data_IF_540970642088
#
_entry.id   IF_540970642088
#
_cell.length_a   1.000
_cell.length_b   1.000
_cell.length_c   1.000
_cell.angle_alpha   90.00
_cell.angle_beta   90.00
_cell.angle_gamma   90.00
#
_symmetry.space_group_name_H-M   'P 1'
#
loop_
_entity.id
_entity.type
_entity.pdbx_description
1 polymer ?
#
# COMPACT_ATOMS: atom_id res chain seq x y z
N UNK A 1 -7.56 -12.39 4.01
CA UNK A 1 -6.88 -13.41 3.94
C UNK A 1 -5.85 -13.44 4.91
N UNK A 2 -6.26 -14.85 5.66
CA UNK A 2 -5.20 -15.09 7.15
C UNK A 2 -3.75 -15.96 6.58
N UNK A 3 -2.46 -15.36 6.68
CA UNK A 3 -1.48 -16.11 6.17
C UNK A 3 -0.44 -16.03 7.12
N UNK A 4 -1.06 -15.84 8.48
CA UNK A 4 0.24 -15.44 9.86
C UNK A 4 1.30 -16.64 10.05
N UNK A 5 0.68 -18.13 9.74
CA UNK A 5 1.57 -19.13 10.15
C UNK A 5 2.88 -18.89 8.75
N UNK A 6 2.70 -18.13 7.96
CA UNK A 6 3.23 -18.37 6.81
C UNK A 6 4.27 -17.20 6.39
N UNK A 7 4.20 -15.62 7.14
CA UNK A 7 4.49 -14.58 7.18
C UNK A 7 5.35 -13.72 8.18
N UNK A 8 5.86 -14.77 9.13
CA UNK A 8 6.69 -15.23 9.83
C UNK A 8 8.41 -14.63 9.53
N UNK A 9 9.33 -14.64 10.53
CA UNK A 9 10.86 -14.48 10.31
C UNK A 9 11.20 -15.46 9.90
N UNK A 10 11.91 -15.97 8.88
CA UNK A 10 13.10 -14.70 8.44
C UNK A 10 12.44 -14.00 6.91
N UNK A 11 12.52 -12.76 6.83
CA UNK A 11 11.72 -11.87 6.38
C UNK A 11 11.96 -12.24 4.57
N UNK A 12 12.94 -13.01 4.57
CA UNK A 12 13.13 -13.26 3.18
C UNK A 12 12.26 -14.33 2.68
N UNK A 13 11.66 -15.73 3.59
CA UNK A 13 10.86 -16.55 3.39
C UNK A 13 9.00 -15.99 3.13
N UNK A 14 9.04 -15.08 4.39
CA UNK A 14 7.56 -14.37 4.01
C UNK A 14 7.32 -13.83 3.01
N UNK A 15 8.10 -13.37 2.24
CA UNK A 15 8.09 -12.59 1.03
C UNK A 15 8.23 -13.67 0.04
N UNK A 16 8.59 -14.62 0.21
CA UNK A 16 8.38 -16.05 -0.97
C UNK A 16 7.48 -16.30 -0.91
N UNK A 17 7.08 -16.68 0.43
CA UNK A 17 5.56 -17.12 0.72
C UNK A 17 4.31 -16.05 0.30
N UNK A 18 4.66 -15.05 0.36
CA UNK A 18 4.08 -13.74 -0.04
C UNK A 18 3.34 -14.25 -1.75
N UNK A 19 3.96 -14.32 -2.61
CA UNK A 19 4.03 -14.75 -3.63
C UNK A 19 2.66 -16.37 -3.95
N UNK A 20 2.95 -17.36 -3.23
CA UNK A 20 1.77 -18.63 -3.02
C UNK A 20 0.63 -17.79 -2.56
N UNK A 21 0.87 -16.91 -1.39
CA UNK A 21 -0.28 -16.30 -0.55
C UNK A 21 -1.17 -15.52 -1.86
N UNK A 22 -0.79 -14.89 -2.56
CA UNK A 22 -0.99 -14.11 -3.75
C UNK A 22 -2.00 -15.06 -4.89
N UNK A 23 -1.23 -16.13 -5.41
CA UNK A 23 -1.51 -16.86 -6.29
C UNK A 23 -2.67 -17.94 -5.66
N UNK A 24 -3.01 -18.17 -4.54
CA UNK A 24 -4.31 -18.88 -3.88
C UNK A 24 -5.33 -18.13 -3.84
N UNK A 25 -4.75 -16.59 -3.44
CA UNK A 25 -6.51 -15.47 -3.59
C UNK A 25 -6.88 -15.76 -4.58
N UNK A 26 -5.86 -15.20 -5.89
CA UNK A 26 -6.56 -15.27 -7.31
C UNK A 26 -7.55 -16.71 -7.57
N UNK A 27 -6.65 -17.65 -7.13
CA UNK A 27 -7.54 -19.11 -7.09
C UNK A 27 -8.74 -19.32 -6.51
N UNK A 28 -8.48 -18.70 -5.38
CA UNK A 28 -10.23 -18.44 -4.97
C UNK A 28 -11.03 -17.39 -5.39
N UNK A 29 -10.55 -16.37 -6.03
CA UNK A 29 -11.59 -15.43 -6.74
C UNK A 29 -11.67 -15.92 -8.05
N UNK A 30 -11.28 -16.26 -8.71
CA UNK A 30 -11.48 -16.94 -10.14
C UNK A 30 -12.74 -18.19 -9.70
N UNK A 31 -12.50 -18.87 -9.16
CA UNK A 31 -13.28 -19.77 -8.35
C UNK A 31 -14.69 -19.28 -8.02
N UNK A 32 -14.72 -18.26 -7.01
CA UNK A 32 -15.94 -17.74 -6.34
C UNK A 32 -16.89 -16.79 -8.53
N UNK A 33 -15.72 -16.53 -8.86
CA UNK A 33 -16.24 -15.65 -10.31
C UNK A 33 -16.89 -16.61 -11.39
N UNK A 34 -16.32 -17.98 -11.24
CA UNK A 34 -17.17 -19.35 -12.03
C UNK A 34 -18.25 -19.29 -11.60
N UNK A 35 -18.10 -19.67 -10.36
CA UNK A 35 -19.47 -19.93 -9.42
C UNK A 35 -20.54 -19.59 -9.00
N UNK A 36 -20.64 -18.37 -8.95
CA UNK A 36 -21.15 -16.92 -8.24
C UNK A 36 -21.58 -16.07 -9.09
N UNK A 37 -20.93 -15.94 -10.52
CA UNK A 37 -21.34 -14.84 -11.47
C UNK A 37 -20.79 -13.33 -10.85
N UNK A 38 -19.86 -13.81 -9.93
CA UNK A 38 -19.28 -12.59 -9.41
C UNK A 38 -18.62 -11.90 -10.78
N UNK A 39 -18.02 -10.82 -11.36
CA UNK A 39 -17.18 -9.95 -12.22
C UNK A 39 -15.88 -9.09 -11.09
N UNK A 40 -15.14 -9.73 -12.22
CA UNK A 40 -13.63 -9.19 -11.70
C UNK A 40 -13.75 -7.77 -11.32
N UNK A 41 -14.01 -6.80 -12.26
CA UNK A 41 -14.62 -5.08 -11.67
C UNK A 41 -15.10 -4.68 -10.13
N UNK A 42 -15.72 -5.92 -9.90
CA UNK A 42 -16.36 -5.97 -8.50
C UNK A 42 -16.20 -6.16 -7.15
N UNK A 43 -14.40 -7.12 -7.93
CA UNK A 43 -13.64 -7.09 -6.63
C UNK A 43 -13.00 -6.02 -6.49
N UNK A 44 -12.75 -5.83 -4.78
CA UNK A 44 -11.31 -4.70 -4.10
C UNK A 44 -10.50 -4.97 -3.26
N UNK A 45 -9.53 -5.79 -3.66
CA UNK A 45 -8.61 -6.00 -2.75
C UNK A 45 -7.93 -4.99 -2.19
N UNK A 46 -7.83 -5.32 -0.78
CA UNK A 46 -7.07 -4.12 0.59
C UNK A 46 -5.80 -5.39 1.24
N UNK A 47 -5.08 -3.96 0.73
CA UNK A 47 -3.49 -5.27 1.62
C UNK A 47 -2.54 -4.28 2.44
N UNK A 48 -2.48 -4.50 3.51
CA UNK A 48 -1.49 -3.58 4.11
C UNK A 48 0.04 -4.43 4.09
N UNK A 49 1.30 -3.67 4.05
CA UNK A 49 2.69 -4.28 4.13
C UNK A 49 2.68 -5.12 3.23
N UNK A 50 3.17 -6.05 3.35
CA UNK A 50 3.31 -7.14 2.86
C UNK A 50 2.05 -7.82 1.84
N UNK A 51 1.22 -7.58 2.77
CA UNK A 51 -0.24 -7.82 2.21
C UNK A 51 -0.37 -6.93 0.70
N UNK A 52 -0.16 -6.03 1.06
CA UNK A 52 -0.48 -4.82 -0.39
C UNK A 52 0.92 -5.73 -1.53
N UNK A 53 1.60 -5.88 -1.65
CA UNK A 53 2.61 -6.60 -2.37
C UNK A 53 1.68 -7.87 -2.40
N UNK A 54 1.31 -9.07 -1.92
CA UNK A 54 0.48 -9.75 -2.26
C UNK A 54 -0.73 -9.73 -3.25
N UNK A 55 -1.23 -8.52 -2.82
CA UNK A 55 -2.67 -7.98 -3.80
C UNK A 55 -2.32 -8.20 -5.13
N UNK A 56 -0.84 -6.89 -5.21
CA UNK A 56 -0.52 -7.08 -6.21
C UNK A 56 -0.29 -8.67 -7.44
N UNK A 57 0.01 -8.98 -6.68
CA UNK A 57 0.44 -10.21 -7.30
C UNK A 57 -0.78 -10.88 -7.48
N UNK A 58 -1.98 -11.42 -6.91
CA UNK A 58 -3.52 -11.57 -6.87
C UNK A 58 -3.91 -11.18 -8.02
N UNK A 59 -4.00 -9.69 -8.20
CA UNK A 59 -4.40 -8.49 -9.10
C UNK A 59 -3.46 -8.95 -10.73
N UNK A 60 -2.23 -9.54 -10.97
CA UNK A 60 -1.81 -9.84 -11.92
C UNK A 60 -2.01 -11.19 -12.83
N UNK A 61 -2.75 -11.93 -11.62
CA UNK A 61 -3.18 -13.32 -12.10
C UNK A 61 -5.40 -13.32 -12.68
N UNK A 62 -5.13 -11.96 -12.49
CA UNK A 62 -7.19 -11.49 -12.20
C UNK A 62 -7.70 -10.25 -13.85
N UNK A 63 -7.62 -10.95 -14.63
CA UNK A 63 -7.82 -9.85 -15.89
C UNK A 63 -8.92 -9.02 -15.47
N UNK A 64 -8.85 -7.85 -15.34
CA UNK A 64 -10.02 -6.72 -14.95
C UNK A 64 -10.54 -6.94 -13.81
N UNK A 65 -9.31 -7.21 -12.92
CA UNK A 65 -9.67 -6.77 -11.11
C UNK A 65 -10.15 -5.44 -11.52
N UNK A 66 -11.33 -4.90 -10.26
CA UNK A 66 -11.96 -3.84 -10.36
C UNK A 66 -10.57 -2.71 -9.29
N UNK A 67 -9.97 -3.31 -8.25
CA UNK A 67 -9.20 -2.32 -7.17
C UNK A 67 -8.42 -3.25 -6.95
N UNK A 68 -7.07 -2.37 -6.47
CA UNK A 68 -6.29 -2.92 -5.25
C UNK A 68 -6.17 -1.76 -4.39
N UNK A 69 -6.12 -1.26 -3.42
CA UNK A 69 -5.64 -0.86 -2.39
C UNK A 69 -4.25 -1.14 -1.63
N UNK A 70 -3.53 -0.19 -1.75
CA UNK A 70 -2.37 -0.77 -0.62
C UNK A 70 -2.13 -0.05 0.19
N UNK A 71 -2.58 -0.21 1.44
CA UNK A 71 -1.73 0.07 2.97
C UNK A 71 -0.26 -0.27 3.08
N UNK A 72 0.54 1.09 3.10
CA UNK A 72 1.54 1.61 2.76
C UNK A 72 2.49 -0.21 2.88
N UNK A 73 2.65 -0.21 1.13
CA UNK A 73 3.29 -1.79 0.85
C UNK A 73 4.52 -1.62 1.06
N UNK A 74 5.01 -3.08 1.68
CA UNK A 74 6.34 -3.06 2.02
C UNK A 74 7.40 -2.89 0.92
N UNK A 75 8.05 -1.74 1.47
CA UNK A 75 9.60 -1.50 0.42
C UNK A 75 10.72 -2.71 0.74
N UNK A 76 11.01 -3.14 1.45
CA UNK A 76 12.55 -3.54 1.64
C UNK A 76 12.12 -5.61 0.44
N UNK A 77 12.88 -5.28 -0.17
CA UNK A 77 13.01 -6.53 -1.54
C UNK A 77 12.30 -5.81 -2.95
N UNK A 78 11.24 -4.49 -2.55
CA UNK A 78 9.89 -4.21 -3.97
C UNK A 78 10.96 -2.69 -4.00
N UNK A 79 11.62 -2.01 -3.31
CA UNK A 79 12.13 -0.72 -3.71
C UNK A 79 13.06 -0.92 -5.28
N UNK A 80 12.48 0.22 -5.93
CA UNK A 80 13.51 -0.04 -7.02
C UNK A 80 12.86 -1.43 -7.71
N UNK A 81 12.16 -2.76 -7.48
CA UNK A 81 11.91 -3.91 -8.01
C UNK A 81 11.14 -3.19 -9.57
N UNK A 82 11.62 -4.34 -10.46
CA UNK A 82 10.83 -4.76 -11.56
C UNK A 82 8.86 -4.72 -11.10
N UNK A 83 8.01 -4.24 -12.04
CA UNK A 83 6.76 -4.21 -11.76
C UNK A 83 5.84 -5.84 -11.53
N UNK A 84 6.73 -6.60 -12.57
CA UNK A 84 6.29 -7.94 -12.35
C UNK A 84 6.66 -8.63 -10.61
N UNK A 85 7.51 -7.93 -9.50
CA UNK A 85 7.96 -8.45 -8.33
C UNK A 85 6.87 -7.48 -7.25
N UNK A 86 6.13 -6.62 -7.42
CA UNK A 86 5.62 -5.54 -6.36
C UNK A 86 4.14 -5.22 -7.39
N UNK A 87 3.56 -4.86 -6.04
CA UNK A 87 2.25 -3.95 -6.41
C UNK A 87 2.98 -2.99 -7.54
N UNK A 88 1.61 -2.81 -8.62
CA UNK A 88 2.25 -1.57 -9.78
C UNK A 88 0.73 -1.47 -10.14
N UNK A 89 0.49 -0.68 -10.80
CA UNK A 89 -0.84 0.07 -11.61
C UNK A 89 -1.30 -1.01 -12.80
N UNK A 90 -0.77 -1.66 -12.91
CA UNK A 90 -1.19 -2.69 -14.08
C UNK A 90 -2.14 -3.56 -13.55
N UNK A 91 -1.84 -4.08 -12.24
CA UNK A 91 -2.37 -5.40 -11.74
C UNK A 91 -4.21 -5.26 -11.47
N UNK A 92 -4.38 -3.87 -11.44
CA UNK A 92 -5.79 -3.88 -11.63
C UNK A 92 -6.44 -2.37 -12.48
N UNK A 93 -7.57 -2.53 -12.62
CA UNK A 93 -8.27 -1.17 -13.00
C UNK A 93 -7.80 0.02 -12.79
N UNK A 94 -8.23 -0.15 -11.32
CA UNK A 94 -7.89 1.05 -10.06
C UNK A 94 -6.79 0.74 -9.20
N UNK A 95 -5.59 1.20 -9.03
CA UNK A 95 -4.42 1.04 -7.79
C UNK A 95 -4.77 2.42 -6.77
N UNK A 96 -4.81 2.31 -5.85
CA UNK A 96 -4.80 3.46 -4.65
C UNK A 96 -3.45 3.06 -3.87
N UNK A 97 -2.77 3.98 -3.71
CA UNK A 97 -1.73 3.45 -2.58
C UNK A 97 -1.69 4.85 -1.24
N UNK A 98 -1.67 4.09 -0.23
CA UNK A 98 -1.41 5.19 1.43
C UNK A 98 0.33 5.07 2.00
N UNK A 99 0.63 5.64 1.15
CA UNK A 99 2.35 5.68 1.89
C UNK A 99 2.17 6.08 3.35
N UNK A 100 2.76 5.30 4.52
CA UNK A 100 2.43 6.20 6.07
C UNK A 100 4.25 5.89 6.52
N UNK A 101 5.05 5.34 5.72
CA UNK A 101 6.27 5.05 6.42
C UNK A 101 7.39 4.38 5.61
N UNK A 102 7.10 5.21 4.46
CA UNK A 102 8.19 4.85 2.88
C UNK A 102 9.92 5.41 3.89
N UNK A 103 10.97 4.67 3.65
CA UNK A 103 12.38 4.78 3.67
C UNK A 103 12.97 4.16 2.33
N UNK A 104 14.32 4.48 2.00
CA UNK A 104 14.77 3.99 1.19
C UNK A 104 15.88 2.56 1.45
N UNK A 105 15.60 2.41 2.79
CA UNK A 105 15.89 1.30 3.93
C UNK A 105 14.91 0.81 5.12
N UNK A 106 14.95 -0.59 5.72
CA UNK A 106 13.87 -0.77 6.19
C UNK A 106 14.07 -0.32 7.58
N UNK A 107 15.40 0.16 7.66
CA UNK A 107 16.08 1.12 9.31
C UNK A 107 15.21 2.61 9.36
N UNK A 108 14.94 3.10 7.93
CA UNK A 108 14.46 4.41 7.82
C UNK A 108 12.72 4.40 7.45
N UNK A 109 12.35 3.08 6.64
CA UNK A 109 10.97 3.16 6.37
C UNK A 109 10.50 2.01 6.35
N UNK A 110 9.10 0.52 6.65
CA UNK A 110 9.15 -0.19 6.40
C UNK A 110 8.24 -0.36 4.32
N UNK A 111 7.71 0.75 4.55
CA UNK A 111 7.03 0.97 3.02
C UNK A 111 7.69 1.50 2.32
N UNK A 112 7.21 0.95 0.86
CA UNK A 112 7.37 1.55 -0.01
C UNK A 112 7.93 3.23 -0.52
N UNK A 113 8.69 3.96 -1.12
CA UNK A 113 8.64 5.26 -1.28
C UNK A 113 8.18 5.70 -2.74
N UNK A 114 8.02 4.69 -3.21
CA UNK A 114 8.08 4.95 -4.62
C UNK A 114 6.61 4.86 -5.15
N UNK A 115 6.18 5.68 -5.76
CA UNK A 115 4.46 5.69 -6.72
C UNK A 115 4.48 4.42 -7.54
N UNK A 116 3.22 3.92 -7.09
CA UNK A 116 3.24 2.40 -7.72
C UNK A 116 1.60 2.41 -7.68
N UNK A 117 1.34 3.26 -7.79
CA UNK A 117 0.00 3.10 -7.89
C UNK A 117 -0.65 4.33 -9.10
N UNK A 118 -2.36 3.64 -9.60
CA UNK A 118 -2.24 4.89 -10.39
C UNK A 118 -2.73 6.37 -9.55
N UNK A 119 -2.48 6.40 -7.78
CA UNK A 119 -2.91 7.35 -7.51
C UNK A 119 -2.36 6.95 -5.70
N UNK A 120 -0.94 8.02 -5.62
CA UNK A 120 -0.38 7.69 -4.39
C UNK A 120 -0.50 8.65 -3.62
N UNK A 121 -1.03 8.55 -2.14
CA UNK A 121 -1.37 9.40 -1.38
C UNK A 121 -0.38 9.13 -0.07
N UNK A 122 0.52 10.61 -0.12
CA UNK A 122 1.22 10.57 1.02
C UNK A 122 1.09 11.51 2.46
N UNK A 123 0.07 10.91 3.06
CA UNK A 123 -0.57 11.64 4.09
C UNK A 123 0.42 12.15 4.99
N UNK A 124 0.67 13.31 5.66
CA UNK A 124 2.03 14.05 6.48
C UNK A 124 3.32 14.00 5.91
N UNK A 125 3.17 13.88 3.84
CA UNK A 125 4.16 13.57 3.58
C UNK A 125 5.18 12.20 3.61
N UNK A 126 4.10 10.91 4.51
CA UNK A 126 4.33 9.47 3.68
C UNK A 126 5.23 8.99 4.70
N UNK A 127 6.35 9.42 5.31
CA UNK A 127 7.74 8.82 6.27
C UNK A 127 7.21 8.90 7.51
N UNK A 128 6.91 9.80 7.87
CA UNK A 128 6.55 9.76 9.52
C UNK A 128 4.87 10.30 9.66
N UNK A 129 4.72 10.03 10.44
CA UNK A 129 2.73 9.91 11.01
C UNK A 129 2.77 11.24 12.33
N UNK A 130 2.34 11.80 12.76
CA UNK A 130 1.82 11.95 13.81
C UNK A 130 1.51 11.47 15.08
N UNK A 131 2.07 11.53 16.24
CA UNK A 131 1.60 10.62 17.36
C UNK A 131 2.75 9.09 17.33
N UNK A 132 3.28 9.03 16.24
CA UNK A 132 4.69 7.68 15.81
C UNK A 132 5.81 8.81 16.18
N UNK A 133 6.76 7.95 17.37
CA UNK A 133 7.76 8.15 17.54
C UNK A 133 8.65 7.50 17.25
N UNK A 134 9.41 8.10 16.23
CA UNK A 134 11.14 7.02 15.58
C UNK A 134 12.08 7.01 16.96
N UNK A 135 13.07 5.67 17.14
CA UNK A 135 13.92 5.90 17.69
C UNK A 135 15.28 4.96 17.48
N UNK A 136 15.97 5.96 17.30
CA UNK A 136 17.34 5.57 16.55
C UNK A 136 18.03 4.54 16.68
N UNK A 137 18.31 4.19 17.39
CA UNK A 137 19.29 3.36 18.68
C UNK A 137 18.42 1.94 18.42
N UNK A 138 17.51 1.35 17.40
CA UNK A 138 17.34 0.24 17.12
C UNK A 138 18.19 -0.61 15.99
N UNK A 139 18.47 -1.92 16.69
CA UNK A 139 19.31 -2.75 15.47
C UNK A 139 18.45 -3.41 15.40
N UNK A 140 17.67 -3.56 13.75
CA UNK A 140 16.78 -4.14 12.85
C UNK A 140 17.43 -5.32 12.26
N UNK A 141 17.54 -6.17 12.74
CA UNK A 141 17.81 -7.80 11.65
C UNK A 141 16.71 -8.33 10.81
N UNK A 142 16.93 -8.47 9.72
CA UNK A 142 15.79 -9.59 9.08
C UNK A 142 15.92 -10.76 9.28
N UNK A 143 16.70 -11.32 9.99
CA UNK A 143 16.76 -12.17 10.12
C UNK A 143 16.41 -13.32 11.22
N UNK A 144 15.97 -11.82 12.80
CA UNK A 144 15.81 -12.37 13.81
C UNK A 144 14.70 -12.47 14.56
N UNK A 145 13.92 -12.83 15.33
CA UNK A 145 12.74 -12.39 15.79
C UNK A 145 12.65 -11.11 17.02
N UNK A 146 13.67 -9.90 16.74
CA UNK A 146 13.85 -9.46 18.09
C UNK A 146 13.05 -8.10 17.95
N UNK A 147 11.99 -8.09 19.29
CA UNK A 147 11.51 -7.63 20.19
C UNK A 147 11.02 -6.06 19.90
N UNK A 148 12.37 -5.28 19.09
CA UNK A 148 12.11 -4.09 18.42
C UNK A 148 11.45 -3.99 17.12
N UNK A 149 10.34 -4.40 16.91
CA UNK A 149 9.47 -4.17 15.72
C UNK A 149 8.73 -3.05 16.32
N UNK A 150 8.48 -2.59 17.61
CA UNK A 150 7.57 -1.92 17.47
C UNK A 150 7.58 -0.42 17.27
N UNK A 151 8.20 0.44 16.65
CA UNK A 151 8.01 1.89 16.57
C UNK A 151 8.62 2.10 15.20
N UNK A 152 8.70 1.60 14.32
CA UNK A 152 8.97 1.39 13.03
C UNK A 152 7.08 1.10 12.28
N UNK A 153 6.77 -0.15 13.17
CA UNK A 153 5.42 -0.25 13.03
C UNK A 153 4.37 0.73 13.60
N UNK A 154 4.49 1.63 14.24
CA UNK A 154 3.57 2.41 14.52
C UNK A 154 2.99 3.50 13.18
N UNK A 155 4.11 4.31 12.91
CA UNK A 155 4.01 5.10 11.53
C UNK A 155 3.76 3.76 9.77
N UNK A 156 3.84 2.87 10.28
CA UNK A 156 3.80 1.77 8.88
C UNK A 156 2.00 1.19 9.17
N UNK A 157 1.50 0.99 10.42
CA UNK A 157 0.40 1.11 10.90
C UNK A 157 -0.50 1.96 10.59
N UNK A 158 -0.46 3.26 10.47
CA UNK A 158 -1.51 4.19 10.34
C UNK A 158 -1.92 4.18 9.45
N UNK A 159 -1.48 3.75 7.63
CA UNK A 159 -2.38 3.60 6.43
C UNK A 159 -3.55 3.01 6.69
N UNK A 160 -3.53 1.50 7.75
CA UNK A 160 -5.01 0.99 7.86
C UNK A 160 -6.06 2.20 8.63
N UNK A 161 -5.41 2.59 10.25
CA UNK A 161 -6.42 3.59 10.88
C UNK A 161 -6.75 4.68 9.60
N UNK A 162 -5.97 5.56 8.61
CA UNK A 162 -6.15 5.97 7.76
C UNK A 162 -7.42 5.65 6.46
N UNK A 163 -7.47 4.36 6.24
CA UNK A 163 -8.24 3.74 5.67
C UNK A 163 -9.48 3.75 6.52
N UNK A 164 -9.74 3.05 7.54
CA UNK A 164 -10.68 2.89 8.48
C UNK A 164 -11.25 3.78 8.69
N UNK A 165 -10.30 5.17 9.36
CA UNK A 165 -11.23 6.12 9.40
C UNK A 165 -11.98 6.81 8.17
N UNK A 166 -11.59 6.73 7.04
CA UNK A 166 -12.50 7.07 5.58
C UNK A 166 -13.72 6.44 5.11
N UNK A 167 -13.85 5.51 5.61
CA UNK A 167 -15.19 4.53 5.78
C UNK A 167 -16.01 5.40 6.22
N UNK A 168 -15.75 5.70 7.54
CA UNK A 168 -16.98 5.70 8.63
C UNK A 168 -16.90 7.37 9.32
N UNK A 169 -15.73 7.96 9.28
CA UNK A 169 -15.28 9.35 10.00
C UNK A 169 -15.09 10.54 9.38
N UNK A 170 -14.28 10.23 8.41
CA UNK A 170 -13.20 11.66 8.25
C UNK A 170 -13.44 11.34 5.98
N UNK A 171 -13.37 12.13 5.46
CA UNK A 171 -13.59 12.59 4.37
C UNK A 171 -12.11 13.27 4.19
N UNK A 172 -10.49 12.54 3.64
CA UNK A 172 -9.61 12.74 3.46
C UNK A 172 -8.92 13.54 2.15
N UNK A 173 -9.71 14.88 2.40
CA UNK A 173 -8.92 15.36 0.63
C UNK A 173 -7.63 15.44 0.93
N UNK A 174 -7.64 15.14 -0.32
CA UNK A 174 -5.65 15.15 -1.26
C UNK A 174 -5.49 16.00 -2.44
N UNK A 175 -4.48 16.80 -2.44
CA UNK A 175 -4.11 17.38 -3.47
C UNK A 175 -3.17 17.30 -4.32
N UNK A 176 -3.57 16.91 -5.56
CA UNK A 176 -2.06 16.75 -6.25
C UNK A 176 -1.18 18.07 -5.90
N UNK A 177 -0.08 17.09 -6.27
CA UNK A 177 1.02 17.81 -5.61
C UNK A 177 2.52 17.55 -6.21
N UNK A 178 3.38 18.36 -6.72
CA UNK A 178 4.73 18.08 -6.95
C UNK A 178 6.01 17.44 -5.97
N UNK A 179 5.59 17.69 -4.72
CA UNK A 179 6.08 17.16 -3.77
C UNK A 179 5.77 17.75 -1.99
N UNK A 180 5.93 17.11 -1.41
CA UNK A 180 5.30 17.62 0.24
C UNK A 180 5.83 18.76 0.65
N UNK A 181 6.86 19.70 0.09
CA UNK A 181 7.57 20.61 0.93
C UNK A 181 6.87 22.11 -0.01
N UNK A 182 6.08 21.77 -1.32
CA UNK A 182 5.35 22.75 -2.40
C UNK A 182 4.48 22.88 -2.09
N UNK A 183 3.56 21.69 -0.87
CA UNK A 183 2.26 21.48 -0.29
C UNK A 183 2.21 22.21 1.28
N UNK A 184 3.17 22.06 1.93
CA UNK A 184 3.29 22.74 3.04
C UNK A 184 3.76 24.46 3.02
N UNK A 185 3.70 24.86 1.70
CA UNK A 185 4.15 26.33 1.35
C UNK A 185 2.76 26.68 1.03
N UNK A 186 1.92 26.00 0.73
CA UNK A 186 0.32 26.26 -0.09
C UNK A 186 0.80 26.64 -1.69
N UNK A 187 1.55 25.96 -2.36
CA UNK A 187 1.88 26.31 -3.76
C UNK A 187 0.63 25.57 -4.51
N UNK A 188 0.27 24.13 -3.85
CA UNK A 188 -0.88 23.51 -4.58
C UNK A 188 -2.20 23.69 -4.47
N UNK A 189 -2.47 24.64 -3.59
CA UNK A 189 -3.91 25.25 -3.39
C UNK A 189 -4.58 26.26 -4.15
N UNK A 190 -4.41 26.05 -5.87
CA UNK A 190 -4.30 27.18 -6.98
C UNK A 190 -5.70 26.83 -7.42
N UNK A 191 -6.65 27.69 -7.96
CA UNK A 191 -7.82 27.41 -8.51
C UNK A 191 -7.84 26.38 -9.87
N UNK A 192 -7.35 25.18 -10.04
CA UNK A 192 -7.68 23.98 -10.66
C UNK A 192 -6.79 22.84 -10.32
N UNK A 193 -6.25 22.89 -9.15
CA UNK A 193 -5.67 21.79 -8.95
C UNK A 193 -6.62 20.59 -8.68
N UNK A 194 -6.52 19.16 -9.20
CA UNK A 194 -7.26 17.69 -8.66
C UNK A 194 -7.23 17.67 -7.46
N UNK A 195 -8.43 17.81 -6.29
CA UNK A 195 -8.57 17.20 -5.55
C UNK A 195 -9.30 15.89 -5.66
N UNK A 196 -8.64 15.11 -4.61
CA UNK A 196 -9.35 13.69 -4.43
C UNK A 196 -9.37 13.18 -3.31
N UNK A 197 -9.99 11.94 -3.17
CA UNK A 197 -10.07 11.61 -1.35
C UNK A 197 -9.66 10.17 -1.23
N UNK A 198 -8.58 10.80 -0.48
CA UNK A 198 -8.17 9.24 -0.08
C UNK A 198 -8.63 8.27 1.05
N UNK A 199 -8.44 6.99 0.47
CA UNK A 199 -8.79 5.62 1.05
C UNK A 199 -10.30 5.22 0.54
N UNK A 200 -10.99 4.73 1.21
CA UNK A 200 -12.20 3.71 0.78
C UNK A 200 -13.10 4.42 -0.21
N UNK A 201 -12.99 5.81 -0.41
CA UNK A 201 -14.05 6.45 -1.41
C UNK A 201 -12.68 6.95 -2.40
N UNK A 202 -11.59 6.90 -2.81
CA UNK A 202 -10.72 6.82 -3.71
C UNK A 202 -11.42 6.46 -4.98
N UNK A 203 -11.29 7.73 -6.14
CA UNK A 203 -11.48 6.74 -7.40
C UNK A 203 -10.35 7.00 -8.44
N UNK A 204 -10.08 6.54 -9.49
CA UNK A 204 -9.51 6.64 -10.60
C UNK A 204 -9.57 8.00 -11.09
N UNK A 205 -8.92 8.91 -11.47
CA UNK A 205 -9.06 10.04 -12.33
C UNK A 205 -8.41 10.26 -13.60
N UNK A 206 -9.19 10.59 -14.58
CA UNK A 206 -9.53 10.72 -16.18
C UNK A 206 -7.63 10.80 -16.61
N UNK A 207 -7.09 12.26 -15.71
CA UNK A 207 -6.28 12.95 -16.36
C UNK A 207 -4.72 13.00 -15.51
N UNK A 208 -4.69 12.14 -14.40
CA UNK A 208 -3.72 12.02 -13.44
C UNK A 208 -2.73 10.78 -13.98
N UNK A 209 -1.93 11.03 -15.14
CA UNK A 209 -0.29 10.08 -15.76
C UNK A 209 0.35 10.07 -13.97
N UNK A 210 0.76 9.16 -14.07
CA UNK A 210 1.88 8.87 -12.89
C UNK A 210 3.45 9.18 -13.30
#
# INVERSE_FOLDING_TARGET
VNWTDSNQFPYYQAFANGRVVGAQTAKLINLLMENKGITPDSIHLIGHSLGGQVSGWAGERIPGLGRITGLDPAGPFFQKAPKEVRLDDTDADFVDVIHSNGGDNYIEGLGIKEAIGHMDFYPNGGISQPGCFYHPNMTYKMTDDVDNYATNSCAHSRANHYFVDSINRCTFVAVECESFSRFERGECDSNGTTASVMGFRAQKMPNLEG
#
